data_IF_918277460187
#
_entry.id   IF_918277460187
#
_cell.length_a   1.000
_cell.length_b   1.000
_cell.length_c   1.000
_cell.angle_alpha   90.00
_cell.angle_beta   90.00
_cell.angle_gamma   90.00
#
_symmetry.space_group_name_H-M   'P 1'
#
loop_
_entity.id
_entity.type
_entity.pdbx_description
1 polymer ?
#
# COMPACT_ATOMS: atom_id res chain seq x y z
N UNK A 1 3.40 15.40 3.76
CA UNK A 1 2.92 14.88 5.36
C UNK A 1 1.81 15.47 5.54
N UNK A 2 0.99 14.01 6.07
CA UNK A 2 -0.44 14.75 6.52
C UNK A 2 -0.44 15.03 8.06
N UNK A 3 0.50 14.88 8.80
CA UNK A 3 0.66 15.36 9.99
C UNK A 3 1.10 16.76 10.73
N UNK A 4 1.36 17.84 9.95
CA UNK A 4 2.21 19.23 9.95
C UNK A 4 1.36 20.25 10.18
N UNK A 5 -0.03 20.03 9.74
CA UNK A 5 -0.87 21.18 10.24
C UNK A 5 -0.58 22.32 9.92
N UNK A 6 0.43 22.38 8.53
CA UNK A 6 0.86 23.68 7.80
C UNK A 6 1.56 24.68 8.80
N UNK A 7 2.66 23.86 9.90
CA UNK A 7 3.88 24.20 10.86
C UNK A 7 5.16 23.77 9.80
N UNK A 8 5.64 24.41 9.22
CA UNK A 8 7.40 24.64 9.18
C UNK A 8 8.14 23.58 10.23
N UNK A 9 7.67 24.37 11.25
CA UNK A 9 8.66 23.59 12.18
C UNK A 9 8.14 21.85 12.63
N UNK A 10 7.37 21.64 12.64
CA UNK A 10 6.62 20.34 12.76
C UNK A 10 7.08 19.50 11.45
N UNK A 11 6.81 20.13 10.06
CA UNK A 11 7.29 19.53 9.46
C UNK A 11 9.16 19.00 9.59
N UNK A 12 10.13 20.45 10.13
CA UNK A 12 11.23 19.86 10.00
C UNK A 12 11.33 18.77 11.42
N UNK A 13 10.83 18.80 11.95
CA UNK A 13 11.31 18.05 13.53
C UNK A 13 10.73 16.59 13.04
N UNK A 14 9.86 16.20 11.84
CA UNK A 14 9.53 15.03 11.30
C UNK A 14 10.76 14.71 10.44
N UNK A 15 11.47 15.30 9.43
CA UNK A 15 12.52 15.03 8.59
C UNK A 15 13.13 15.10 10.04
N UNK A 16 14.33 15.41 10.97
CA UNK A 16 14.98 15.02 11.84
C UNK A 16 14.77 13.39 12.48
N UNK A 17 13.32 13.52 12.67
CA UNK A 17 13.18 12.21 13.48
C UNK A 17 13.36 11.03 12.37
N UNK A 18 13.81 10.76 11.48
CA UNK A 18 14.07 10.21 10.46
C UNK A 18 15.05 9.01 10.86
N UNK A 19 15.68 9.90 11.40
CA UNK A 19 16.94 9.34 11.95
C UNK A 19 16.90 7.86 12.89
N UNK A 20 16.28 9.13 13.99
CA UNK A 20 15.81 8.06 14.96
C UNK A 20 15.16 6.96 15.02
N UNK A 21 14.25 7.38 14.13
CA UNK A 21 13.45 6.10 14.07
C UNK A 21 13.75 4.93 13.18
N UNK A 22 15.46 4.88 12.61
CA UNK A 22 16.01 3.90 12.12
C UNK A 22 17.19 3.58 13.24
N UNK A 23 17.40 4.64 14.15
CA UNK A 23 18.13 3.84 15.05
C UNK A 23 17.38 3.19 16.07
N UNK A 24 15.60 2.70 15.92
CA UNK A 24 15.21 1.79 17.04
C UNK A 24 14.39 3.02 17.95
N UNK A 25 14.91 4.40 18.09
CA UNK A 25 13.93 5.25 19.02
C UNK A 25 13.11 5.80 18.22
N UNK A 26 11.66 5.27 19.22
CA UNK A 26 10.32 5.42 18.36
C UNK A 26 9.44 6.41 19.21
N UNK A 27 10.12 7.37 20.36
CA UNK A 27 9.98 8.97 21.26
C UNK A 27 9.07 9.50 20.53
N UNK A 28 9.82 9.87 19.83
CA UNK A 28 9.44 11.52 18.85
C UNK A 28 8.53 11.07 17.96
N UNK A 29 8.07 9.68 17.51
CA UNK A 29 7.12 9.21 16.27
C UNK A 29 5.55 9.81 16.32
N UNK A 30 4.97 9.72 15.25
CA UNK A 30 3.73 10.51 15.40
C UNK A 30 2.43 9.31 15.86
N UNK A 31 1.94 9.59 17.06
CA UNK A 31 0.58 8.46 17.70
C UNK A 31 0.15 7.42 16.44
N UNK A 32 -0.13 8.04 15.26
CA UNK A 32 -1.13 7.08 14.57
C UNK A 32 0.16 6.65 13.91
N UNK A 33 1.48 6.37 13.74
CA UNK A 33 2.48 5.57 13.10
C UNK A 33 2.27 4.09 13.57
N UNK A 34 2.01 3.30 12.42
CA UNK A 34 2.64 1.51 12.74
C UNK A 34 3.45 1.49 13.98
N UNK A 35 4.72 2.14 14.03
CA UNK A 35 5.52 1.95 15.21
C UNK A 35 5.23 2.18 16.48
N UNK A 36 3.96 2.70 16.71
CA UNK A 36 3.21 2.84 17.90
C UNK A 36 1.70 2.25 18.20
N UNK A 37 1.31 2.09 16.82
CA UNK A 37 -0.30 1.63 16.68
C UNK A 37 0.04 0.01 16.97
N UNK A 38 1.09 -0.79 16.64
CA UNK A 38 1.10 -2.33 16.27
C UNK A 38 2.22 -2.70 17.70
N UNK A 39 2.06 -3.90 18.45
CA UNK A 39 2.52 -4.23 19.45
C UNK A 39 4.07 -4.89 19.34
N UNK A 40 4.01 -5.37 17.92
CA UNK A 40 5.07 -6.39 17.12
C UNK A 40 5.18 -5.43 15.52
N UNK A 41 5.58 -4.29 16.31
CA UNK A 41 6.36 -3.57 15.20
C UNK A 41 7.53 -4.03 14.62
N UNK A 42 8.41 -4.21 13.59
CA UNK A 42 9.19 -4.76 13.24
C UNK A 42 9.76 -3.93 12.37
N UNK A 43 11.00 -3.23 12.07
CA UNK A 43 11.54 -2.18 11.36
C UNK A 43 11.58 -2.88 9.74
N UNK A 44 10.99 -2.26 8.90
CA UNK A 44 10.90 -2.84 7.11
C UNK A 44 13.05 -2.93 6.32
N UNK A 45 14.09 -1.77 7.23
CA UNK A 45 14.55 -2.10 7.08
C UNK A 45 15.89 -2.48 8.21
N UNK A 46 17.07 -2.84 7.59
CA UNK A 46 18.24 -2.66 8.64
C UNK A 46 18.14 -1.14 9.42
N UNK A 47 18.38 -2.04 10.72
CA UNK A 47 19.04 -0.74 11.97
C UNK A 47 19.90 -0.27 11.88
N UNK A 48 20.37 1.21 11.79
CA UNK A 48 21.52 2.21 12.09
C UNK A 48 21.99 1.57 13.16
N UNK A 49 22.91 1.33 13.11
CA UNK A 49 23.86 1.00 14.32
C UNK A 49 24.70 2.26 14.67
N UNK A 50 25.33 2.07 13.60
CA UNK A 50 26.83 2.79 13.28
C UNK A 50 26.67 4.51 13.28
N UNK A 51 26.88 5.41 13.93
CA UNK A 51 27.00 6.65 14.70
C UNK A 51 27.46 7.65 13.73
N UNK A 52 28.48 7.20 12.59
CA UNK A 52 28.87 7.73 11.15
C UNK A 52 27.91 7.54 10.14
N UNK A 53 26.97 5.72 10.31
CA UNK A 53 25.89 6.18 8.87
C UNK A 53 24.99 7.27 9.13
N UNK A 54 24.39 7.22 10.79
CA UNK A 54 23.49 8.17 11.19
C UNK A 54 23.95 9.67 10.84
N UNK A 55 25.30 9.81 11.03
CA UNK A 55 25.28 11.33 11.21
C UNK A 55 25.43 11.42 9.06
N UNK A 56 25.76 10.63 8.65
CA UNK A 56 25.85 10.84 6.68
C UNK A 56 24.35 10.66 6.13
N UNK A 57 23.20 9.97 7.21
CA UNK A 57 22.26 9.98 7.03
C UNK A 57 21.88 11.48 7.30
N UNK A 58 21.42 12.17 8.61
CA UNK A 58 21.06 13.32 8.55
C UNK A 58 22.00 14.48 7.83
N UNK A 59 23.43 14.44 7.41
CA UNK A 59 23.67 15.06 6.20
C UNK A 59 22.82 14.74 5.07
N UNK A 60 22.52 14.10 4.69
CA UNK A 60 21.68 13.86 3.37
C UNK A 60 20.66 14.41 3.65
N UNK A 61 19.83 14.16 4.39
CA UNK A 61 18.56 14.88 5.11
C UNK A 61 18.43 16.53 4.90
N UNK A 62 19.35 17.24 5.54
CA UNK A 62 19.61 18.00 5.79
C UNK A 62 20.09 18.92 4.13
N UNK A 63 20.50 18.01 3.60
CA UNK A 63 21.07 18.89 2.14
C UNK A 63 19.77 18.65 0.76
N UNK A 64 18.67 18.22 1.58
CA UNK A 64 17.26 17.84 0.80
C UNK A 64 16.70 19.61 0.82
N UNK A 65 16.30 19.88 -1.18
CA UNK A 65 15.61 20.94 -0.79
C UNK A 65 14.06 20.96 -0.57
N UNK A 66 13.73 20.26 0.37
CA UNK A 66 12.27 20.45 1.22
C UNK A 66 12.84 20.63 2.53
N UNK A 67 13.92 20.18 2.95
CA UNK A 67 14.29 20.76 4.22
C UNK A 67 14.89 22.32 4.53
N UNK A 68 15.63 22.30 3.33
CA UNK A 68 16.12 24.06 3.20
C UNK A 68 14.71 24.84 3.00
N UNK A 69 13.73 24.75 2.13
CA UNK A 69 12.81 25.34 1.72
C UNK A 69 11.41 24.51 2.32
N UNK A 70 11.17 24.36 3.58
CA UNK A 70 10.22 23.70 4.17
C UNK A 70 8.53 24.38 3.34
N UNK A 71 8.87 25.61 3.27
CA UNK A 71 7.61 26.58 3.22
C UNK A 71 6.56 25.83 1.84
N UNK A 72 7.59 25.14 0.96
CA UNK A 72 6.99 24.90 -0.23
C UNK A 72 6.32 23.54 0.12
N UNK A 73 6.32 22.32 0.78
CA UNK A 73 6.38 21.34 1.00
C UNK A 73 5.04 20.93 2.10
N UNK A 74 4.93 22.14 3.26
CA UNK A 74 3.99 21.87 4.28
C UNK A 74 2.43 21.08 3.73
N UNK A 75 2.06 21.68 2.35
CA UNK A 75 0.59 22.11 2.00
C UNK A 75 1.43 20.67 0.94
N UNK A 76 1.97 20.27 1.05
CA UNK A 76 2.16 18.68 -0.31
C UNK A 76 0.70 18.17 0.28
N UNK A 77 0.06 18.04 -0.74
CA UNK A 77 -1.11 17.12 -1.19
C UNK A 77 -0.43 15.96 -1.98
N UNK A 78 -1.23 14.52 -0.89
CA UNK A 78 -1.38 13.42 -0.95
C UNK A 78 -1.82 13.57 -2.04
N UNK A 79 -0.87 13.27 -3.67
CA UNK A 79 -1.53 12.93 -5.12
C UNK A 79 -1.77 11.80 -5.68
N UNK A 80 -1.71 10.59 -4.55
CA UNK A 80 -2.23 9.51 -4.48
C UNK A 80 -3.48 9.14 -5.82
N UNK A 81 -4.59 9.91 -5.32
CA UNK A 81 -6.11 9.42 -5.66
C UNK A 81 -6.18 10.34 -7.06
N UNK A 82 -5.08 11.24 -6.92
CA UNK A 82 -5.27 12.10 -8.52
C UNK A 82 -4.62 11.34 -9.78
N UNK A 83 -3.03 10.86 -8.91
CA UNK A 83 -2.30 9.78 -9.73
C UNK A 83 -3.15 8.41 -10.57
N UNK A 84 -4.02 7.82 -9.29
CA UNK A 84 -4.55 6.59 -8.91
C UNK A 84 -5.41 6.88 -10.39
N UNK A 85 -6.64 7.79 -10.14
CA UNK A 85 -7.56 8.41 -11.32
C UNK A 85 -6.82 8.14 -12.67
N UNK A 86 -5.45 9.12 -13.03
CA UNK A 86 -5.55 8.98 -14.77
C UNK A 86 -4.75 7.75 -14.73
N UNK A 87 -4.51 6.69 -14.17
CA UNK A 87 -3.84 5.71 -14.34
C UNK A 87 -5.01 4.70 -14.71
N UNK A 88 -6.54 4.48 -14.22
CA UNK A 88 -7.50 4.65 -14.24
C UNK A 88 -8.26 4.81 -15.90
N UNK A 89 -8.26 6.04 -16.06
CA UNK A 89 -7.99 6.48 -16.87
C UNK A 89 -7.26 6.41 -18.35
N UNK A 90 -6.16 6.37 -18.39
CA UNK A 90 -5.53 5.73 -19.22
C UNK A 90 -6.17 4.25 -19.67
N UNK A 91 -6.59 3.04 -18.94
CA UNK A 91 -7.16 1.86 -19.45
C UNK A 91 -8.05 2.72 -20.19
N UNK A 92 -8.92 3.17 -20.49
CA UNK A 92 -9.81 3.63 -21.46
C UNK A 92 -9.54 4.56 -22.47
N UNK A 93 -8.45 5.70 -22.69
CA UNK A 93 -7.99 6.69 -23.04
C UNK A 93 -6.58 6.73 -23.15
N UNK A 94 -6.10 6.15 -24.04
CA UNK A 94 -5.06 5.96 -24.15
C UNK A 94 -4.84 7.04 -24.94
N UNK A 95 -3.01 8.06 -24.13
CA UNK A 95 -2.78 9.39 -24.76
C UNK A 95 -1.88 9.43 -25.55
N UNK A 96 -1.90 8.07 -26.03
CA UNK A 96 -1.12 7.96 -27.41
C UNK A 96 -1.80 7.60 -28.78
N UNK A 97 -2.92 7.58 -28.28
CA UNK A 97 -4.64 7.15 -29.58
C UNK A 97 -4.55 8.27 -29.77
N UNK A 98 -5.07 9.10 -30.98
CA UNK A 98 -5.83 10.05 -31.15
C UNK A 98 -7.53 9.57 -31.44
N UNK A 99 -8.40 9.55 -30.75
CA UNK A 99 -9.95 9.72 -30.40
C UNK A 99 -10.66 10.89 -31.22
N UNK A 100 -11.53 10.34 -31.71
CA UNK A 100 -12.23 11.74 -32.28
C UNK A 100 -12.95 12.22 -30.95
N UNK A 101 -13.62 13.33 -31.00
CA UNK A 101 -14.13 13.89 -29.82
C UNK A 101 -15.87 13.36 -28.77
N UNK A 102 -16.61 12.67 -29.17
CA UNK A 102 -17.30 11.65 -28.70
C UNK A 102 -17.08 10.21 -28.48
N UNK A 103 -15.95 9.66 -29.13
CA UNK A 103 -15.54 8.52 -28.45
C UNK A 103 -14.86 8.99 -27.43
N UNK A 104 -13.75 10.08 -27.28
CA UNK A 104 -12.98 10.29 -26.17
C UNK A 104 -13.91 10.81 -24.94
N UNK A 105 -14.81 11.69 -25.35
CA UNK A 105 -16.13 11.22 -23.88
C UNK A 105 -16.93 10.68 -23.47
N UNK A 106 -17.07 9.53 -24.44
CA UNK A 106 -17.54 8.13 -23.76
C UNK A 106 -16.72 7.62 -23.20
N UNK A 107 -15.35 7.38 -23.52
CA UNK A 107 -14.34 6.69 -22.52
C UNK A 107 -13.70 7.23 -21.46
N UNK A 108 -13.97 8.30 -21.47
CA UNK A 108 -13.61 9.20 -20.36
C UNK A 108 -14.65 9.38 -19.58
N UNK A 109 -15.97 8.65 -20.13
CA UNK A 109 -17.58 9.04 -18.61
C UNK A 109 -17.11 7.55 -18.35
N UNK A 110 -16.95 6.48 -19.04
CA UNK A 110 -16.29 4.98 -18.53
C UNK A 110 -15.49 4.71 -17.50
N UNK A 111 -14.26 5.45 -17.80
CA UNK A 111 -13.04 5.57 -16.99
C UNK A 111 -13.66 6.20 -15.66
N UNK A 112 -14.18 7.32 -15.83
CA UNK A 112 -14.90 8.15 -13.85
C UNK A 112 -15.75 7.28 -13.68
N UNK A 113 -16.81 6.39 -14.17
CA UNK A 113 -17.69 5.50 -13.65
C UNK A 113 -16.63 4.66 -12.85
N UNK A 114 -16.05 3.56 -13.57
CA UNK A 114 -15.43 2.78 -13.71
C UNK A 114 -14.38 3.00 -12.37
N UNK A 115 -13.81 4.25 -12.00
CA UNK A 115 -13.46 4.75 -10.86
C UNK A 115 -14.13 5.33 -9.63
N UNK A 116 -14.98 5.70 -9.64
CA UNK A 116 -15.90 6.08 -8.71
C UNK A 116 -16.27 4.61 -8.07
N UNK A 117 -16.62 3.42 -8.33
CA UNK A 117 -17.17 2.54 -8.09
C UNK A 117 -16.24 1.41 -7.37
N UNK A 118 -14.27 1.80 -7.44
CA UNK A 118 -13.56 1.15 -7.35
C UNK A 118 -12.90 1.70 -6.32
N UNK A 119 -12.41 3.32 -6.40
CA UNK A 119 -11.64 4.17 -5.44
C UNK A 119 -11.34 3.75 -4.01
N UNK A 120 -11.91 3.55 -3.53
CA UNK A 120 -12.28 2.78 -1.78
C UNK A 120 -12.53 1.44 -1.51
N UNK A 121 -12.22 0.70 -2.30
CA UNK A 121 -13.07 -1.13 -2.94
C UNK A 121 -11.75 -1.64 -1.57
N UNK A 122 -12.55 -2.76 -0.66
CA UNK A 122 -11.57 -3.40 0.10
C UNK A 122 -10.61 -4.43 -0.62
N UNK A 123 -9.39 -4.84 -0.50
CA UNK A 123 -8.99 -5.07 -1.02
C UNK A 123 -8.71 -6.47 -1.12
N UNK A 124 -9.11 -7.32 -2.70
CA UNK A 124 -9.66 -8.93 -2.28
C UNK A 124 -8.31 -9.30 -2.59
N UNK A 125 -6.80 -9.04 -2.01
CA UNK A 125 -5.97 -10.15 -1.99
C UNK A 125 -4.80 -8.91 -1.87
N UNK A 126 -3.88 -9.51 -0.61
CA UNK A 126 -2.88 -8.84 -0.30
C UNK A 126 -1.92 -9.95 -1.04
N UNK A 127 -0.68 -8.71 -1.79
CA UNK A 127 0.49 -9.35 -2.76
C UNK A 127 1.61 -9.19 -1.69
N UNK A 128 1.79 -9.92 -0.25
CA UNK A 128 2.81 -9.72 0.23
C UNK A 128 4.53 -9.94 -0.26
N UNK A 129 5.19 -8.93 -0.91
CA UNK A 129 6.73 -9.14 -1.59
C UNK A 129 7.46 -9.28 -0.78
N UNK A 130 7.90 -10.43 -0.27
CA UNK A 130 9.32 -10.49 0.33
C UNK A 130 10.63 -11.17 0.12
N UNK A 131 11.67 -10.42 0.34
CA UNK A 131 13.02 -10.37 -0.11
C UNK A 131 13.83 -11.86 0.01
N UNK A 132 14.25 -12.29 -1.01
CA UNK A 132 14.75 -13.93 -0.97
C UNK A 132 15.48 -14.14 0.66
N UNK A 133 16.84 -13.22 0.60
CA UNK A 133 17.07 -12.71 1.71
C UNK A 133 16.55 -13.56 3.27
N UNK A 134 15.02 -13.19 3.25
CA UNK A 134 14.16 -12.82 5.02
C UNK A 134 13.57 -14.35 4.77
N UNK A 135 13.63 -15.36 3.65
CA UNK A 135 13.18 -16.81 3.77
C UNK A 135 13.51 -17.80 5.30
N UNK A 136 14.81 -17.40 4.79
CA UNK A 136 16.06 -18.53 5.64
C UNK A 136 15.49 -18.26 6.93
N UNK A 137 15.44 -17.04 7.52
CA UNK A 137 15.00 -16.51 9.30
C UNK A 137 13.76 -17.04 9.50
N UNK A 138 13.13 -17.51 9.49
CA UNK A 138 11.85 -18.06 10.44
C UNK A 138 12.01 -18.60 11.59
N UNK A 139 11.62 -18.07 12.68
CA UNK A 139 11.02 -18.91 13.88
C UNK A 139 9.41 -19.84 13.18
N UNK A 140 9.30 -21.03 14.12
CA UNK A 140 7.94 -21.65 13.65
C UNK A 140 6.50 -20.49 14.20
N UNK A 141 6.10 -20.33 12.66
CA UNK A 141 4.64 -19.67 12.97
C UNK A 141 3.61 -20.77 13.96
N UNK A 142 2.99 -20.35 15.06
CA UNK A 142 2.18 -20.92 15.29
C UNK A 142 0.91 -21.10 14.73
N UNK A 143 0.78 -22.48 14.25
CA UNK A 143 -0.51 -22.99 13.51
C UNK A 143 -1.44 -22.76 14.09
N UNK A 144 -2.46 -21.67 13.96
CA UNK A 144 -3.92 -21.80 14.64
C UNK A 144 -4.31 -22.68 13.81
N UNK A 145 -5.09 -23.67 15.18
CA UNK A 145 -5.78 -24.81 14.89
C UNK A 145 -6.83 -24.50 14.36
N UNK A 146 -7.80 -23.84 13.29
CA UNK A 146 -8.92 -24.44 12.90
C UNK A 146 -9.36 -26.10 13.25
N UNK A 147 -10.18 -26.13 13.53
CA UNK A 147 -10.90 -27.37 14.19
C UNK A 147 -11.86 -27.67 13.05
N UNK A 148 -11.27 -28.19 11.56
CA UNK A 148 -12.52 -28.87 10.58
C UNK A 148 -12.88 -30.16 11.10
N UNK A 149 -14.21 -29.91 12.38
CA UNK A 149 -15.40 -31.25 12.45
C UNK A 149 -16.36 -30.88 11.97
N UNK A 150 -16.54 -31.54 10.05
CA UNK A 150 -17.55 -32.23 10.03
C UNK A 150 -17.98 -33.05 8.67
N UNK A 151 -17.44 -33.63 8.16
CA UNK A 151 -17.71 -34.70 7.45
C UNK A 151 -18.26 -34.97 5.96
N UNK A 152 -17.22 -34.99 4.94
CA UNK A 152 -17.57 -35.88 3.75
C UNK A 152 -18.59 -36.78 3.72
N UNK A 153 -19.26 -37.36 3.08
CA UNK A 153 -19.98 -38.19 2.50
C UNK A 153 -20.33 -38.62 1.43
N UNK A 154 -19.50 -38.34 0.28
CA UNK A 154 -19.70 -38.95 -1.15
C UNK A 154 -20.34 -40.39 -1.11
N UNK A 155 -21.31 -40.88 -1.41
CA UNK A 155 -21.48 -42.34 -2.07
C UNK A 155 -22.22 -42.09 -3.63
N UNK A 156 -21.58 -43.21 -4.38
CA UNK A 156 -21.33 -43.59 -5.78
C UNK A 156 -22.70 -43.64 -6.60
N UNK A 157 -22.86 -43.60 -7.50
CA UNK A 157 -23.41 -44.19 -8.62
C UNK A 157 -24.54 -45.34 -8.90
N UNK A 158 -26.04 -45.30 -9.75
CA UNK A 158 -25.79 -46.24 -10.15
C UNK A 158 -26.67 -45.91 -11.61
N UNK A 159 -26.56 -46.27 -12.21
CA UNK A 159 -27.15 -46.02 -13.61
C UNK A 159 -28.78 -46.16 -13.74
N UNK A 160 -29.44 -45.69 -14.42
CA UNK A 160 -30.76 -46.50 -15.73
C UNK A 160 -31.30 -45.34 -16.45
N UNK A 161 -30.58 -45.79 -18.31
CA UNK A 161 -31.87 -46.26 -19.09
C UNK A 161 -32.81 -44.98 -19.71
N UNK A 162 -32.44 -43.98 -20.43
CA UNK A 162 -33.04 -44.39 -22.00
C UNK A 162 -34.66 -44.79 -22.15
N UNK A 163 -34.92 -43.55 -22.45
CA UNK A 163 -36.87 -43.65 -23.62
C UNK A 163 -37.11 -42.77 -23.63
N UNK A 164 -36.67 -42.48 -25.27
CA UNK A 164 -37.44 -41.38 -26.08
C UNK A 164 -39.24 -42.13 -26.16
N UNK A 165 -40.01 -40.85 -25.82
CA UNK A 165 -41.42 -41.17 -26.65
C UNK A 165 -42.64 -39.38 -26.99
N UNK A 166 -42.37 -39.36 -28.45
CA UNK A 166 -42.91 -38.14 -28.62
C UNK A 166 -44.14 -38.40 -28.03
N UNK A 167 -44.66 -36.99 -28.09
CA UNK A 167 -46.22 -36.41 -28.98
C UNK A 167 -46.66 -34.62 -28.06
#
# INVERSE_FOLDING_TARGET
MKNCEGSTQRFIASLDNIVNHYQNNHQWCNPTSRCKTEPYYTLSRTMISDDIAAGLLKKAIKSLYMYKKPGKYIHCLNTHYIESFHNTLLLYVDKRVHYGEKTYEIRTGLGVLDWNEHVDRPVSSEKVFRHAAQIRNRAPERQNNVEDDSILQESDDSENEESDDDI
#
